data_IF_726227160861
#
_entry.id   IF_726227160861
#
_cell.length_a   1.000
_cell.length_b   1.000
_cell.length_c   1.000
_cell.angle_alpha   90.00
_cell.angle_beta   90.00
_cell.angle_gamma   90.00
#
_symmetry.space_group_name_H-M   'P 1'
#
loop_
_entity.id
_entity.type
_entity.pdbx_description
1 polymer ?
#
# COMPACT_ATOMS: atom_id res chain seq x y z
N UNK A 1 -2.94 28.05 11.80
CA UNK A 1 -2.29 27.98 10.89
C UNK A 1 -2.70 29.28 10.03
N UNK A 2 -1.81 29.59 9.06
CA UNK A 2 -2.20 30.84 8.45
C UNK A 2 -3.30 30.84 7.32
N UNK A 3 -3.49 32.33 6.90
CA UNK A 3 -4.81 31.95 5.96
C UNK A 3 -4.62 31.34 4.45
N UNK A 4 -2.91 31.07 4.19
CA UNK A 4 -3.11 30.69 3.24
C UNK A 4 -2.85 28.71 3.23
N UNK A 5 -2.58 28.44 4.40
CA UNK A 5 -2.47 27.29 4.58
C UNK A 5 -3.85 26.74 5.21
N UNK A 6 -4.46 27.03 5.32
CA UNK A 6 -6.11 27.08 5.16
C UNK A 6 -6.79 26.53 3.76
N UNK A 7 -6.72 27.62 3.48
CA UNK A 7 -6.95 27.68 1.93
C UNK A 7 -6.68 26.48 0.93
N UNK A 8 -5.21 26.12 1.28
CA UNK A 8 -4.49 24.80 0.74
C UNK A 8 -4.79 24.01 1.39
N UNK A 9 -5.72 23.63 1.97
CA UNK A 9 -6.19 22.54 2.99
C UNK A 9 -7.22 22.03 2.76
N UNK A 10 -8.01 23.17 2.60
CA UNK A 10 -9.36 23.02 2.18
C UNK A 10 -9.64 22.60 0.44
N UNK A 11 -9.04 23.09 -0.55
CA UNK A 11 -8.50 22.43 -1.15
C UNK A 11 -7.74 21.50 -1.57
N UNK A 12 -7.19 20.74 -0.88
CA UNK A 12 -6.29 19.66 -0.68
C UNK A 12 -7.49 18.30 -0.21
N UNK A 13 -8.77 18.83 0.21
CA UNK A 13 -9.06 17.72 0.81
C UNK A 13 -10.45 17.79 -0.11
N UNK A 14 -10.85 18.58 -1.10
CA UNK A 14 -11.98 18.60 -2.10
C UNK A 14 -10.74 17.78 -3.01
N UNK A 15 -9.98 17.90 -3.47
CA UNK A 15 -9.02 17.15 -4.45
C UNK A 15 -9.10 15.64 -4.00
N UNK A 16 -8.94 15.02 -2.86
CA UNK A 16 -8.60 13.82 -2.24
C UNK A 16 -10.01 13.42 -2.07
N UNK A 17 -10.87 14.24 -2.13
CA UNK A 17 -12.72 13.79 -2.26
C UNK A 17 -13.12 13.59 -3.63
N UNK A 18 -12.87 14.18 -4.68
CA UNK A 18 -12.63 14.09 -6.07
C UNK A 18 -12.02 13.06 -6.50
N UNK A 19 -10.65 12.56 -5.94
CA UNK A 19 -10.21 11.04 -6.39
C UNK A 19 -11.15 10.14 -5.85
N UNK A 20 -12.22 10.18 -4.27
CA UNK A 20 -12.36 8.89 -4.11
C UNK A 20 -13.92 9.02 -4.84
N UNK A 21 -14.57 9.70 -5.07
CA UNK A 21 -15.38 9.66 -5.67
C UNK A 21 -15.80 8.96 -7.19
N UNK A 22 -14.63 9.78 -7.87
CA UNK A 22 -13.78 9.26 -9.20
C UNK A 22 -13.35 7.52 -9.44
N UNK A 23 -12.81 7.07 -8.48
CA UNK A 23 -12.88 5.31 -7.94
C UNK A 23 -13.70 5.03 -7.63
N UNK A 24 -14.68 5.36 -6.91
CA UNK A 24 -16.04 4.39 -6.60
C UNK A 24 -16.82 4.89 -7.89
N UNK A 25 -16.91 5.70 -8.75
CA UNK A 25 -18.01 5.79 -9.63
C UNK A 25 -17.77 4.92 -10.92
N UNK A 26 -15.97 5.30 -11.26
CA UNK A 26 -15.49 3.94 -12.39
C UNK A 26 -15.69 2.40 -11.92
N UNK A 27 -15.60 1.95 -10.99
CA UNK A 27 -15.76 0.88 -10.03
C UNK A 27 -17.19 -0.05 -10.69
N UNK A 28 -17.97 1.33 -10.05
CA UNK A 28 -19.74 0.81 -10.88
C UNK A 28 -20.01 0.47 -11.97
N UNK A 29 -19.52 2.05 -12.78
CA UNK A 29 -19.80 1.72 -14.23
C UNK A 29 -19.18 0.89 -14.67
N UNK A 30 -18.11 0.10 -14.24
CA UNK A 30 -17.66 -1.16 -15.17
C UNK A 30 -18.21 -2.36 -14.51
N UNK A 31 -18.61 -2.36 -13.33
CA UNK A 31 -19.65 -3.45 -12.91
C UNK A 31 -21.10 -3.44 -13.42
N UNK A 32 -21.65 -2.12 -13.72
CA UNK A 32 -22.89 -2.27 -14.66
C UNK A 32 -22.88 -2.57 -15.92
N UNK A 33 -21.58 -2.06 -16.50
CA UNK A 33 -21.32 -2.81 -17.99
C UNK A 33 -21.26 -4.26 -17.65
N UNK A 34 -20.42 -4.46 -16.95
CA UNK A 34 -20.43 -6.40 -16.39
C UNK A 34 -21.78 -6.49 -16.70
N UNK A 35 -22.72 -6.24 -16.05
CA UNK A 35 -23.79 -6.68 -15.51
C UNK A 35 -24.99 -6.80 -17.00
N UNK A 36 -24.65 -6.18 -17.26
CA UNK A 36 -25.49 -5.50 -18.90
C UNK A 36 -24.78 -7.00 -19.63
N UNK A 37 -23.56 -7.10 -20.12
CA UNK A 37 -23.21 -8.18 -20.92
C UNK A 37 -23.49 -9.25 -20.28
N UNK A 38 -23.60 -10.08 -18.76
CA UNK A 38 -24.27 -10.92 -18.34
C UNK A 38 -25.71 -10.94 -18.59
N UNK A 39 -26.73 -10.09 -18.72
CA UNK A 39 -27.82 -10.35 -18.91
C UNK A 39 -28.51 -10.62 -20.58
N UNK A 40 -27.57 -10.07 -21.26
CA UNK A 40 -27.38 -10.08 -22.53
C UNK A 40 -27.35 -11.85 -23.16
N UNK A 41 -25.89 -11.87 -22.44
CA UNK A 41 -25.45 -13.83 -22.41
C UNK A 41 -26.87 -14.52 -21.74
N UNK A 42 -27.65 -13.74 -21.14
CA UNK A 42 -28.30 -14.76 -20.10
C UNK A 42 -29.31 -14.58 -20.84
N UNK A 43 -30.02 -13.46 -21.53
CA UNK A 43 -31.06 -13.98 -22.51
C UNK A 43 -31.31 -14.84 -23.64
N UNK A 44 -29.55 -14.61 -24.20
CA UNK A 44 -29.58 -15.34 -25.30
C UNK A 44 -29.58 -17.03 -24.99
N UNK A 45 -29.15 -17.64 -24.19
CA UNK A 45 -29.32 -18.94 -23.38
C UNK A 45 -30.22 -18.95 -23.00
N UNK A 46 -31.35 -18.80 -22.37
CA UNK A 46 -32.88 -18.87 -22.46
C UNK A 46 -33.87 -18.81 -23.10
N UNK A 47 -33.39 -17.67 -24.34
CA UNK A 47 -34.26 -18.31 -25.75
C UNK A 47 -33.48 -19.53 -26.58
N UNK A 48 -32.59 -19.94 -26.29
CA UNK A 48 -32.06 -21.35 -26.64
C UNK A 48 -33.22 -22.51 -26.85
N UNK A 49 -33.15 -23.53 -28.10
CA UNK A 49 -33.94 -24.86 -27.90
C UNK A 49 -33.29 -25.30 -26.57
N UNK A 50 -34.37 -26.42 -25.85
CA UNK A 50 -33.59 -27.24 -25.09
C UNK A 50 -32.37 -28.42 -25.66
N UNK A 51 -33.30 -28.95 -26.88
CA UNK A 51 -31.87 -29.18 -27.88
C UNK A 51 -30.85 -29.28 -28.45
N UNK A 52 -29.89 -28.86 -28.03
CA UNK A 52 -28.52 -28.22 -28.49
C UNK A 52 -28.10 -28.97 -29.69
N UNK A 53 -28.37 -29.00 -31.21
CA UNK A 53 -28.15 -29.63 -32.45
C UNK A 53 -27.22 -28.52 -32.41
N UNK A 54 -26.23 -29.07 -33.72
CA UNK A 54 -25.03 -29.12 -33.46
C UNK A 54 -24.53 -27.51 -34.50
N UNK A 55 -26.16 -27.26 -35.06
CA UNK A 55 -26.29 -25.73 -35.56
C UNK A 55 -26.24 -24.45 -34.74
N UNK A 56 -26.83 -25.00 -33.87
CA UNK A 56 -27.94 -23.65 -32.79
C UNK A 56 -26.22 -23.58 -31.74
N UNK A 57 -25.64 -24.14 -31.70
CA UNK A 57 -24.32 -23.96 -30.47
C UNK A 57 -23.26 -23.04 -31.24
N UNK A 58 -22.29 -23.09 -32.64
CA UNK A 58 -22.19 -22.41 -33.41
C UNK A 58 -22.51 -21.23 -33.59
N UNK A 59 -23.81 -20.61 -33.74
CA UNK A 59 -24.36 -19.68 -33.50
C UNK A 59 -24.89 -18.85 -32.12
N UNK A 60 -24.64 -20.12 -31.19
CA UNK A 60 -24.73 -19.35 -29.50
C UNK A 60 -23.01 -18.57 -29.19
N UNK A 61 -22.25 -19.62 -29.86
CA UNK A 61 -21.01 -19.02 -29.13
C UNK A 61 -20.50 -17.80 -30.31
N UNK A 62 -20.89 -17.83 -30.95
CA UNK A 62 -20.77 -16.55 -32.18
C UNK A 62 -21.64 -15.16 -31.17
N UNK A 63 -22.60 -15.48 -31.00
CA UNK A 63 -23.47 -14.44 -30.04
C UNK A 63 -22.79 -13.99 -29.25
N UNK A 64 -22.14 -15.02 -28.15
CA UNK A 64 -21.94 -14.91 -26.96
C UNK A 64 -20.27 -14.33 -26.96
N UNK A 65 -19.31 -14.51 -27.93
CA UNK A 65 -18.36 -13.91 -28.44
C UNK A 65 -18.32 -12.52 -28.90
N UNK A 66 -19.32 -12.23 -29.58
CA UNK A 66 -18.93 -10.86 -30.31
C UNK A 66 -19.71 -10.05 -28.93
N UNK A 67 -21.10 -10.99 -27.77
CA UNK A 67 -21.24 -9.65 -26.29
C UNK A 67 -19.72 -9.60 -25.47
N UNK A 68 -18.83 -10.43 -25.66
CA UNK A 68 -17.66 -10.32 -24.78
C UNK A 68 -16.64 -9.19 -25.30
N UNK A 69 -16.47 -9.54 -26.65
CA UNK A 69 -15.61 -8.64 -27.40
C UNK A 69 -16.39 -7.19 -27.10
N UNK A 70 -17.57 -6.34 -27.27
CA UNK A 70 -18.23 -5.36 -27.22
C UNK A 70 -18.10 -4.99 -26.07
N UNK A 71 -18.30 -5.98 -24.93
CA UNK A 71 -18.16 -5.89 -23.16
C UNK A 71 -16.41 -5.30 -23.53
N UNK A 72 -15.26 -6.21 -23.49
CA UNK A 72 -14.31 -5.92 -23.40
C UNK A 72 -13.69 -4.27 -24.15
N UNK A 73 -14.75 -3.57 -25.15
CA UNK A 73 -14.13 -2.54 -25.91
C UNK A 73 -14.75 -1.86 -25.43
N UNK A 74 -16.19 -1.65 -24.56
CA UNK A 74 -17.01 -1.23 -24.06
C UNK A 74 -16.04 -0.15 -22.55
N UNK A 75 -15.67 -1.66 -21.55
CA UNK A 75 -15.18 -1.54 -20.29
C UNK A 75 -13.60 -0.81 -20.38
N UNK A 76 -13.22 -1.11 -21.39
CA UNK A 76 -11.46 -0.58 -22.10
C UNK A 76 -11.50 0.79 -22.59
N UNK A 77 -12.64 1.06 -23.37
CA UNK A 77 -12.58 2.66 -23.47
C UNK A 77 -12.92 3.38 -22.56
N UNK A 78 -13.93 3.06 -21.14
CA UNK A 78 -13.88 3.74 -20.15
C UNK A 78 -13.37 3.55 -19.39
N UNK A 79 -12.27 2.63 -19.26
CA UNK A 79 -11.36 2.75 -18.07
C UNK A 79 -10.33 3.59 -18.63
N UNK A 80 -9.47 3.67 -20.15
CA UNK A 80 -8.80 4.37 -20.40
C UNK A 80 -9.33 6.04 -20.35
N UNK A 81 -10.52 6.21 -20.50
CA UNK A 81 -11.05 7.90 -20.49
C UNK A 81 -10.61 7.89 -18.27
N UNK A 82 -11.14 7.11 -17.43
CA UNK A 82 -10.89 7.49 -16.47
C UNK A 82 -9.82 7.18 -15.88
N UNK A 83 -8.73 6.11 -16.38
CA UNK A 83 -7.06 6.88 -16.30
C UNK A 83 -6.69 7.90 -16.72
N UNK A 84 -7.33 8.84 -17.60
CA UNK A 84 -7.14 9.91 -18.11
C UNK A 84 -7.43 11.01 -16.95
N UNK A 85 -8.73 11.11 -16.50
CA UNK A 85 -9.68 11.68 -15.72
C UNK A 85 -8.57 11.32 -14.18
N UNK A 86 -8.34 10.31 -13.74
CA UNK A 86 -7.29 10.01 -13.03
C UNK A 86 -5.85 10.96 -12.47
N UNK A 87 -5.36 10.77 -13.46
CA UNK A 87 -3.93 11.39 -13.67
C UNK A 87 -4.22 13.19 -14.32
N UNK A 88 -5.70 13.37 -14.76
CA UNK A 88 -5.53 14.88 -14.38
C UNK A 88 -6.11 15.10 -12.44
N UNK A 89 -6.92 14.54 -11.91
CA UNK A 89 -6.72 14.48 -10.82
C UNK A 89 -5.85 14.83 -9.63
N UNK A 90 -4.88 13.85 -10.13
CA UNK A 90 -3.50 13.51 -9.64
C UNK A 90 -2.67 14.75 -9.78
N UNK A 91 -2.78 15.62 -11.12
CA UNK A 91 -2.57 16.93 -11.09
C UNK A 91 -2.60 17.57 -10.46
N UNK A 92 -4.30 17.68 -9.79
CA UNK A 92 -4.94 18.72 -9.10
C UNK A 92 -4.58 18.48 -7.71
N UNK A 93 -4.14 17.55 -7.23
CA UNK A 93 -3.89 17.53 -6.30
C UNK A 93 -3.10 18.46 -5.76
N UNK A 94 -2.06 19.07 -6.30
CA UNK A 94 -0.92 19.96 -6.61
C UNK A 94 -1.41 21.64 -6.83
N UNK A 95 -2.13 21.21 -8.19
CA UNK A 95 -2.40 22.67 -8.93
C UNK A 95 -3.09 23.43 -7.81
N UNK A 96 -4.61 22.62 -7.38
CA UNK A 96 -5.38 23.47 -6.69
C UNK A 96 -5.28 24.09 -5.84
N UNK A 97 -4.60 23.57 -4.93
CA UNK A 97 -4.25 23.65 -3.24
C UNK A 97 -2.72 24.95 -3.69
N UNK A 98 -1.98 25.36 -4.53
CA UNK A 98 -1.23 26.06 -4.67
C UNK A 98 -1.91 26.96 -5.23
N UNK A 99 -2.26 27.60 -6.10
CA UNK A 99 -3.58 28.36 -6.60
C UNK A 99 -4.12 28.88 -5.63
N UNK A 100 -4.85 27.97 -4.71
CA UNK A 100 -6.18 28.33 -3.66
C UNK A 100 -5.19 29.28 -2.48
N UNK A 101 -4.25 29.04 -2.09
CA UNK A 101 -3.15 29.51 -1.39
C UNK A 101 -2.35 30.87 -1.56
N UNK A 102 -2.80 31.10 -3.06
CA UNK A 102 -2.32 32.41 -3.74
C UNK A 102 -1.02 31.99 -4.45
N UNK A 103 -0.67 30.97 -4.52
CA UNK A 103 1.21 30.24 -4.62
C UNK A 103 0.87 29.73 -6.58
N UNK A 104 1.24 31.09 -7.29
CA UNK A 104 1.00 31.36 -8.56
C UNK A 104 2.96 30.36 -8.75
N UNK A 105 2.39 29.37 -9.81
CA UNK A 105 4.00 28.66 -10.20
C UNK A 105 3.38 28.05 -11.82
N UNK A 106 4.28 28.75 -12.63
CA UNK A 106 4.10 28.55 -13.88
C UNK A 106 5.45 27.27 -13.99
N UNK A 107 4.89 25.96 -14.30
CA UNK A 107 5.15 24.20 -14.06
C UNK A 107 5.00 24.11 -15.34
N UNK A 108 6.02 23.07 -15.90
CA UNK A 108 6.43 22.78 -17.41
C UNK A 108 5.28 21.63 -17.47
N UNK A 109 4.92 21.44 -18.67
CA UNK A 109 3.97 19.97 -19.26
C UNK A 109 4.28 19.41 -18.66
N UNK A 110 3.74 18.12 -18.20
CA UNK A 110 4.11 16.81 -18.05
C UNK A 110 3.95 15.78 -19.09
N UNK A 111 5.48 15.14 -18.97
CA UNK A 111 5.27 13.97 -19.89
C UNK A 111 4.52 13.01 -19.64
N UNK A 112 3.31 13.14 -20.72
CA UNK A 112 2.29 11.90 -20.79
C UNK A 112 2.74 10.21 -21.55
N UNK A 113 4.59 9.68 -21.61
CA UNK A 113 4.37 8.49 -22.40
C UNK A 113 4.16 7.81 -20.70
N UNK A 114 3.82 7.84 -19.60
CA UNK A 114 3.75 6.98 -18.39
C UNK A 114 2.43 6.80 -18.89
N UNK A 115 1.67 7.83 -18.62
CA UNK A 115 -0.10 8.27 -19.12
C UNK A 115 -0.38 6.77 -20.27
N UNK A 116 0.22 6.91 -21.17
CA UNK A 116 -0.23 6.19 -21.98
C UNK A 116 0.28 4.60 -21.64
N UNK A 117 1.28 4.74 -21.45
CA UNK A 117 1.62 2.73 -21.34
C UNK A 117 0.38 2.54 -20.16
N UNK A 118 0.38 2.92 -18.64
CA UNK A 118 -0.49 2.55 -18.23
C UNK A 118 -2.57 2.19 -18.72
N UNK A 119 -2.23 3.38 -19.13
CA UNK A 119 -3.66 2.93 -20.31
C UNK A 119 -3.67 2.00 -20.61
N UNK A 120 -2.79 1.76 -22.01
CA UNK A 120 -2.78 0.85 -23.17
C UNK A 120 -2.97 -0.61 -22.29
N UNK A 121 -2.05 -1.01 -20.61
CA UNK A 121 -1.95 -2.19 -19.75
C UNK A 121 -3.13 -2.10 -19.16
N UNK A 122 -3.73 -1.04 -18.43
CA UNK A 122 -4.87 -1.06 -18.12
C UNK A 122 -5.94 -1.67 -19.14
N UNK A 123 -6.48 -1.37 -20.30
CA UNK A 123 -7.24 -2.08 -21.60
C UNK A 123 -7.21 -3.30 -21.66
N UNK A 124 -5.82 -3.62 -22.25
CA UNK A 124 -5.56 -4.75 -22.35
C UNK A 124 -5.40 -6.34 -21.20
N UNK A 125 -5.58 -5.36 -19.74
CA UNK A 125 -6.01 -6.46 -18.88
C UNK A 125 -7.13 -7.06 -18.70
N UNK A 126 -8.16 -5.32 -19.23
CA UNK A 126 -9.44 -6.04 -19.34
C UNK A 126 -9.68 -6.34 -20.58
N UNK A 127 -9.41 -6.60 -21.59
CA UNK A 127 -9.58 -7.54 -22.57
C UNK A 127 -9.50 -8.74 -22.46
N UNK A 128 -8.53 -8.99 -21.81
CA UNK A 128 -7.93 -10.30 -21.67
C UNK A 128 -8.93 -10.51 -20.26
N UNK A 129 -9.16 -9.91 -19.48
CA UNK A 129 -10.34 -10.39 -18.51
C UNK A 129 -11.13 -11.13 -19.06
N UNK A 130 -12.14 -10.47 -20.45
CA UNK A 130 -13.73 -10.50 -20.82
C UNK A 130 -12.76 -11.62 -22.31
N UNK A 131 -11.79 -12.21 -22.91
CA UNK A 131 -11.78 -13.13 -23.16
C UNK A 131 -11.65 -14.25 -22.52
N UNK A 132 -10.91 -14.24 -21.16
CA UNK A 132 -10.59 -15.38 -20.22
C UNK A 132 -12.10 -16.00 -20.12
N UNK A 133 -13.45 -14.68 -19.56
CA UNK A 133 -14.58 -14.88 -19.21
C UNK A 133 -15.30 -15.94 -20.59
N UNK A 134 -14.81 -15.40 -21.59
CA UNK A 134 -15.46 -16.30 -22.69
C UNK A 134 -15.43 -17.39 -22.92
N UNK A 135 -14.16 -17.61 -22.95
CA UNK A 135 -13.26 -19.23 -22.79
C UNK A 135 -14.28 -20.31 -21.68
N UNK A 136 -14.12 -19.80 -20.33
CA UNK A 136 -15.20 -20.34 -19.19
C UNK A 136 -16.48 -20.69 -20.13
N UNK A 137 -17.41 -19.99 -20.53
CA UNK A 137 -18.29 -19.76 -20.83
C UNK A 137 -18.32 -21.00 -22.13
N UNK A 138 -17.72 -20.66 -23.20
CA UNK A 138 -17.45 -21.38 -24.29
C UNK A 138 -17.21 -23.26 -23.85
N UNK A 139 -16.53 -23.27 -22.77
CA UNK A 139 -16.50 -24.20 -22.13
C UNK A 139 -17.79 -25.23 -21.24
N UNK A 140 -18.72 -24.21 -20.46
CA UNK A 140 -19.31 -24.52 -20.32
C UNK A 140 -20.34 -25.45 -21.13
N UNK A 141 -20.75 -24.36 -22.09
CA UNK A 141 -21.68 -24.36 -23.71
C UNK A 141 -21.18 -25.90 -23.92
N UNK A 142 -19.70 -26.30 -24.40
CA UNK A 142 -19.47 -27.76 -24.86
C UNK A 142 -19.60 -28.72 -24.22
N UNK A 143 -19.48 -28.64 -22.43
CA UNK A 143 -20.41 -29.43 -21.81
C UNK A 143 -21.95 -29.73 -22.13
N UNK A 144 -22.91 -28.55 -21.76
CA UNK A 144 -24.08 -28.73 -22.05
C UNK A 144 -24.49 -29.92 -23.55
N UNK A 145 -23.54 -29.38 -24.71
CA UNK A 145 -23.85 -30.14 -25.88
C UNK A 145 -23.27 -31.75 -25.50
N UNK A 146 -22.21 -32.21 -25.26
CA UNK A 146 -21.97 -33.40 -24.84
C UNK A 146 -22.97 -34.38 -24.28
N UNK A 147 -24.12 -33.46 -23.37
CA UNK A 147 -24.74 -34.37 -22.46
C UNK A 147 -23.96 -34.35 -20.96
N UNK A 148 -22.85 -33.81 -20.70
CA UNK A 148 -21.98 -34.21 -19.44
C UNK A 148 -22.78 -32.82 -18.45
N UNK A 149 -23.88 -32.40 -18.83
CA UNK A 149 -24.43 -31.35 -17.77
C UNK A 149 -25.89 -30.33 -18.51
N UNK A 150 -26.76 -30.43 -17.71
CA UNK A 150 -27.90 -29.88 -17.93
C UNK A 150 -27.66 -28.23 -18.19
N UNK A 151 -28.41 -27.82 -19.04
CA UNK A 151 -29.38 -26.16 -19.72
C UNK A 151 -29.16 -25.71 -18.17
N UNK A 152 -29.66 -25.81 -17.00
CA UNK A 152 -29.66 -25.07 -16.20
C UNK A 152 -28.95 -24.97 -15.38
N UNK A 153 -27.93 -26.04 -15.05
CA UNK A 153 -26.80 -25.66 -14.50
C UNK A 153 -26.05 -25.08 -15.59
N UNK A 154 -25.42 -25.07 -16.89
CA UNK A 154 -24.97 -24.41 -17.46
C UNK A 154 -24.76 -22.99 -17.60
N UNK A 155 -26.02 -22.45 -17.53
CA UNK A 155 -27.08 -21.13 -16.92
C UNK A 155 -26.02 -20.50 -15.66
N UNK A 156 -26.29 -21.51 -14.57
CA UNK A 156 -25.47 -21.20 -13.41
C UNK A 156 -24.27 -21.16 -13.13
N UNK A 157 -23.62 -21.82 -13.87
CA UNK A 157 -21.81 -21.98 -13.96
C UNK A 157 -21.86 -20.63 -15.09
N UNK A 158 -22.19 -20.24 -16.10
CA UNK A 158 -22.00 -19.54 -16.89
C UNK A 158 -22.07 -18.19 -15.73
N UNK A 159 -23.12 -17.64 -15.24
CA UNK A 159 -23.54 -16.65 -14.18
C UNK A 159 -22.33 -16.44 -13.30
N UNK A 160 -22.03 -17.58 -13.11
CA UNK A 160 -21.18 -17.55 -11.43
C UNK A 160 -19.57 -17.56 -12.27
N UNK A 161 -19.31 -17.42 -12.88
CA UNK A 161 -17.91 -17.04 -13.98
C UNK A 161 -17.86 -15.89 -14.75
N UNK A 162 -19.20 -15.01 -14.65
CA UNK A 162 -19.17 -13.66 -15.38
C UNK A 162 -19.44 -12.88 -13.50
N UNK A 163 -20.24 -13.39 -12.86
CA UNK A 163 -21.00 -12.65 -11.65
C UNK A 163 -19.22 -11.99 -10.91
N UNK A 164 -19.33 -13.05 -10.18
CA UNK A 164 -18.47 -12.79 -8.61
C UNK A 164 -16.90 -12.64 -9.08
N UNK A 165 -16.60 -13.56 -10.25
CA UNK A 165 -14.79 -13.96 -10.19
C UNK A 165 -14.42 -12.63 -11.21
N UNK A 166 -15.30 -11.99 -12.41
CA UNK A 166 -15.32 -11.17 -13.55
C UNK A 166 -15.49 -9.73 -12.82
N UNK A 167 -16.28 -9.46 -11.89
CA UNK A 167 -16.38 -8.53 -11.26
C UNK A 167 -15.54 -7.56 -9.93
N UNK A 168 -14.84 -8.80 -9.40
CA UNK A 168 -13.84 -8.95 -8.51
C UNK A 168 -12.17 -8.52 -9.23
N UNK A 169 -12.21 -9.11 -10.56
CA UNK A 169 -11.07 -9.01 -11.07
C UNK A 169 -10.78 -7.73 -11.65
N UNK A 170 -12.46 -7.22 -12.30
CA UNK A 170 -12.46 -6.33 -12.89
C UNK A 170 -12.00 -4.99 -11.72
N UNK A 171 -13.02 -4.90 -11.05
CA UNK A 171 -12.41 -4.03 -9.32
C UNK A 171 -11.63 -3.51 -9.20
N UNK A 172 -10.54 -5.10 -9.76
CA UNK A 172 -8.80 -4.61 -8.79
C UNK A 172 -8.15 -3.80 -10.19
N UNK A 173 -8.03 -4.05 -11.36
CA UNK A 173 -7.74 -3.62 -12.43
C UNK A 173 -8.12 -2.73 -12.19
N UNK A 174 -9.32 -2.12 -12.19
CA UNK A 174 -9.98 -0.35 -12.23
C UNK A 174 -9.03 0.45 -11.43
N UNK A 175 -9.08 -0.33 -9.66
CA UNK A 175 -8.99 0.30 -8.82
C UNK A 175 -6.99 0.54 -9.05
N UNK A 176 -6.68 -0.13 -8.94
CA UNK A 176 -5.09 -0.39 -9.29
C UNK A 176 -4.47 0.83 -10.31
N UNK A 177 -4.87 0.37 -11.68
CA UNK A 177 -5.15 1.23 -12.57
C UNK A 177 -5.31 2.84 -12.53
N UNK A 178 -6.60 3.01 -12.10
CA UNK A 178 -6.64 4.58 -11.18
C UNK A 178 -5.86 5.21 -10.64
N UNK A 179 -5.41 4.14 -9.96
CA UNK A 179 -4.55 4.71 -8.29
C UNK A 179 -3.42 4.86 -8.51
N UNK A 180 -2.93 4.28 -9.60
CA UNK A 180 -1.20 4.18 -10.29
C UNK A 180 -1.02 5.78 -10.97
N UNK A 181 -2.16 5.65 -11.89
CA UNK A 181 -2.40 6.94 -12.76
C UNK A 181 -1.97 8.13 -11.57
N UNK A 182 -2.94 8.36 -10.65
CA UNK A 182 -3.14 9.58 -9.74
C UNK A 182 -1.70 9.19 -9.28
N UNK A 183 -1.80 8.67 -8.45
CA UNK A 183 -0.39 8.57 -7.69
C UNK A 183 0.84 9.05 -8.50
N UNK A 184 1.45 8.50 -9.50
CA UNK A 184 2.09 8.24 -11.02
C UNK A 184 2.26 10.39 -11.17
N UNK A 185 0.53 10.62 -11.30
CA UNK A 185 1.05 12.05 -11.56
C UNK A 185 0.99 12.82 -10.76
N UNK A 186 0.49 12.67 -9.12
CA UNK A 186 0.90 13.28 -8.35
C UNK A 186 2.38 13.74 -7.62
N UNK A 187 3.11 12.71 -7.46
CA UNK A 187 4.44 12.46 -7.33
C UNK A 187 5.47 13.55 -8.68
N UNK A 188 4.76 12.91 -9.97
CA UNK A 188 5.39 14.06 -10.94
C UNK A 188 5.25 15.37 -10.79
N UNK A 189 4.03 15.90 -10.77
CA UNK A 189 3.41 17.15 -10.63
C UNK A 189 4.16 18.03 -8.93
N UNK A 190 4.56 17.38 -7.72
CA UNK A 190 5.00 17.76 -6.38
C UNK A 190 6.22 17.88 -6.82
N UNK A 191 7.60 16.90 -7.57
CA UNK A 191 8.28 17.14 -8.10
C UNK A 191 8.54 18.24 -8.85
N UNK A 192 7.91 18.51 -9.63
CA UNK A 192 7.81 20.05 -10.89
C UNK A 192 8.21 21.22 -9.57
N UNK A 193 6.98 21.20 -8.49
CA UNK A 193 6.64 21.92 -7.89
C UNK A 193 7.82 22.43 -6.67
N UNK A 194 8.27 21.17 -6.57
CA UNK A 194 9.29 21.37 -5.21
C UNK A 194 10.72 22.33 -5.86
N UNK A 195 10.21 22.79 -7.01
CA UNK A 195 11.84 23.03 -7.99
C UNK A 195 11.08 24.74 -7.51
N UNK A 196 10.27 25.39 -7.37
CA UNK A 196 9.68 26.58 -6.86
C UNK A 196 9.46 26.78 -5.88
N UNK A 197 8.55 25.65 -5.28
CA UNK A 197 8.28 25.87 -3.77
C UNK A 197 8.72 24.84 -2.81
N UNK A 198 9.25 24.69 -1.41
CA UNK A 198 9.47 23.21 -1.66
C UNK A 198 8.80 22.99 -1.07
N UNK A 199 8.79 21.08 -0.89
CA UNK A 199 7.44 20.16 -1.00
C UNK A 199 8.18 19.64 -0.09
N UNK A 200 6.71 18.56 0.84
CA UNK A 200 6.79 17.41 1.33
C UNK A 200 6.33 16.62 0.78
N UNK A 201 5.67 15.26 1.11
CA UNK A 201 4.86 14.44 0.92
C UNK A 201 4.80 13.58 1.97
N UNK A 202 3.50 13.26 2.35
CA UNK A 202 3.47 12.45 3.93
C UNK A 202 2.42 11.11 3.09
N UNK A 203 3.09 10.05 3.96
CA UNK A 203 2.65 8.92 3.21
C UNK A 203 0.90 8.76 4.40
N UNK A 204 -0.28 8.33 3.71
CA UNK A 204 -1.59 8.02 4.86
C UNK A 204 -1.96 7.31 4.27
N UNK A 205 -2.59 5.92 5.33
CA UNK A 205 -3.06 4.82 5.26
C UNK A 205 -4.74 4.60 4.37
N UNK A 206 -4.91 4.14 4.10
CA UNK A 206 -6.69 3.98 3.44
C UNK A 206 -7.86 3.86 4.08
N UNK A 207 -7.34 3.53 5.47
CA UNK A 207 -8.62 3.46 6.42
C UNK A 207 -9.29 2.43 6.45
N UNK A 208 -8.80 1.44 5.76
CA UNK A 208 -9.60 -0.03 5.53
C UNK A 208 -9.03 -1.08 6.89
N UNK A 209 -10.41 -1.51 7.17
CA UNK A 209 -10.50 -2.47 8.58
C UNK A 209 -9.44 -3.16 8.39
N UNK A 210 -8.88 -4.41 7.48
CA UNK A 210 -7.84 -4.91 7.57
C UNK A 210 -6.60 -4.27 6.25
N UNK A 211 -6.36 -3.42 6.61
CA UNK A 211 -5.12 -2.48 6.54
C UNK A 211 -3.49 -3.75 6.68
N UNK A 212 -2.93 -3.45 5.35
CA UNK A 212 -1.85 -4.19 5.65
C UNK A 212 -0.76 -3.59 7.09
N UNK A 213 -0.04 -4.32 8.13
CA UNK A 213 0.65 -3.95 8.79
C UNK A 213 1.83 -2.48 8.66
N UNK A 214 2.57 -3.19 7.38
CA UNK A 214 3.88 -2.60 7.05
C UNK A 214 3.24 -0.96 6.75
N UNK A 215 1.77 -1.34 5.82
CA UNK A 215 1.31 0.29 5.43
C UNK A 215 1.16 1.01 6.31
N UNK A 216 -0.04 0.85 7.68
CA UNK A 216 0.32 1.47 8.64
C UNK A 216 1.07 1.67 9.91
N UNK A 217 1.91 1.21 9.96
CA UNK A 217 3.17 1.64 10.31
C UNK A 217 3.89 2.61 9.75
N UNK A 218 3.98 3.12 8.28
CA UNK A 218 4.38 4.16 7.18
C UNK A 218 3.33 5.18 7.25
N UNK A 219 2.17 4.96 7.73
CA UNK A 219 1.40 6.23 8.02
C UNK A 219 1.90 7.49 8.82
N UNK A 220 2.09 8.69 7.87
CA UNK A 220 2.49 10.03 8.83
C UNK A 220 4.19 10.02 8.59
N UNK A 221 4.82 8.87 7.75
CA UNK A 221 5.84 9.36 7.50
C UNK A 221 6.33 10.46 6.57
N UNK A 222 6.52 11.74 6.79
CA UNK A 222 6.92 13.04 6.60
C UNK A 222 8.34 13.01 5.57
N UNK A 223 8.45 12.90 4.31
CA UNK A 223 9.67 13.04 3.77
C UNK A 223 9.59 14.29 2.15
N UNK A 224 10.60 14.98 2.15
CA UNK A 224 10.67 15.64 0.80
C UNK A 224 10.39 14.94 -0.23
N UNK A 225 9.50 15.39 -1.52
CA UNK A 225 8.95 14.76 -2.26
C UNK A 225 10.31 14.34 -3.23
N UNK A 226 11.51 13.94 -3.46
CA UNK A 226 12.54 13.52 -4.28
C UNK A 226 12.87 12.42 -3.30
N UNK A 227 12.56 12.37 -2.20
CA UNK A 227 12.71 11.04 -1.03
C UNK A 227 11.74 10.01 -1.05
N UNK A 228 12.20 8.67 -1.58
CA UNK A 228 11.27 7.21 -0.98
C UNK A 228 10.36 7.11 0.97
N UNK A 229 9.37 7.32 0.55
CA UNK A 229 9.04 6.25 1.64
C UNK A 229 9.70 4.49 2.28
N UNK A 230 9.44 4.47 3.55
CA UNK A 230 10.16 3.69 3.86
C UNK A 230 9.07 2.64 4.41
N UNK A 231 9.09 1.15 3.77
CA UNK A 231 8.03 0.46 3.91
C UNK A 231 8.43 -0.53 4.52
N UNK A 232 8.59 -0.94 5.93
CA UNK A 232 8.87 -2.07 6.70
C UNK A 232 8.28 -3.14 6.38
N UNK A 233 9.06 -4.45 5.80
CA UNK A 233 8.43 -5.54 5.16
C UNK A 233 9.17 -6.73 5.80
N UNK A 234 8.61 -7.72 6.12
CA UNK A 234 9.23 -9.29 6.88
C UNK A 234 10.34 -9.51 6.04
N UNK A 235 10.52 -9.06 4.52
CA UNK A 235 11.41 -9.47 3.65
C UNK A 235 12.69 -8.22 3.59
N UNK A 236 12.66 -7.44 4.73
CA UNK A 236 13.58 -6.32 4.83
C UNK A 236 12.38 -4.81 4.12
N UNK A 237 13.06 -3.67 4.46
CA UNK A 237 12.94 -2.54 4.21
C UNK A 237 12.95 -2.13 2.51
N UNK A 238 11.21 -1.89 2.35
CA UNK A 238 11.17 -1.37 0.65
C UNK A 238 11.06 -0.06 0.47
N UNK A 239 11.67 0.79 -0.63
CA UNK A 239 11.72 1.73 -1.14
C UNK A 239 10.46 2.32 -2.19
N UNK A 240 9.72 3.18 -1.75
CA UNK A 240 8.45 3.64 -2.40
C UNK A 240 8.37 4.71 -2.98
N UNK A 241 8.24 5.60 -4.08
CA UNK A 241 7.97 6.77 -3.89
C UNK A 241 6.98 7.54 -3.72
N UNK A 242 5.66 6.45 -3.64
CA UNK A 242 4.15 6.49 -3.44
C UNK A 242 4.03 5.41 -3.47
N UNK A 243 2.68 5.61 -2.78
CA UNK A 243 1.76 4.37 -2.37
C UNK A 243 1.43 4.06 -4.07
N UNK A 244 1.07 2.88 -4.68
CA UNK A 244 1.03 2.79 -6.18
C UNK A 244 2.21 2.63 -6.79
N UNK A 245 3.43 2.59 -6.39
CA UNK A 245 4.43 2.88 -7.40
C UNK A 245 4.76 1.93 -7.96
N UNK A 246 4.75 1.81 -9.40
CA UNK A 246 4.93 0.85 -10.42
C UNK A 246 6.17 0.11 -10.10
N UNK A 247 7.74 0.58 -9.10
CA UNK A 247 8.46 -0.46 -9.34
C UNK A 247 8.01 -1.35 -8.09
N UNK A 248 7.92 -1.17 -7.26
CA UNK A 248 7.36 -1.77 -5.96
C UNK A 248 7.11 -2.88 -5.85
N UNK A 249 6.97 -4.30 -5.44
CA UNK A 249 6.39 -5.30 -5.40
C UNK A 249 5.43 -5.51 -5.40
N UNK A 250 4.65 -6.52 -5.79
CA UNK A 250 2.87 -6.24 -5.97
C UNK A 250 2.40 -6.01 -4.39
N UNK A 251 2.80 -6.94 -3.90
CA UNK A 251 2.29 -7.81 -2.58
C UNK A 251 2.39 -6.06 -1.88
N UNK A 252 2.92 -4.92 -2.14
CA UNK A 252 2.75 -3.83 -1.29
C UNK A 252 2.36 -2.55 -2.20
N UNK A 253 1.52 -2.99 -3.15
CA UNK A 253 0.66 -2.22 -4.47
C UNK A 253 -0.65 -2.46 -5.07
N UNK A 254 -0.77 -4.05 -4.79
CA UNK A 254 -2.20 -4.89 -5.35
C UNK A 254 -2.97 -4.21 -4.29
N UNK A 255 -4.58 -4.08 -4.09
CA UNK A 255 -5.18 -3.57 -3.09
C UNK A 255 -4.98 -2.34 -2.29
N UNK A 256 -3.72 -1.68 -2.42
CA UNK A 256 -3.72 -0.57 -1.63
C UNK A 256 -4.54 0.12 -1.92
N UNK A 257 -5.24 0.99 -0.67
CA UNK A 257 -5.71 2.44 -0.43
C UNK A 257 -5.05 3.64 0.05
N UNK A 258 -3.74 3.59 0.35
CA UNK A 258 -3.18 4.40 0.95
C UNK A 258 -2.27 5.68 -0.53
N UNK A 259 -2.44 6.80 0.50
CA UNK A 259 -2.24 8.18 -0.38
C UNK A 259 -0.59 9.18 -0.39
N UNK A 260 -0.50 9.33 -0.98
CA UNK A 260 0.52 10.58 -0.99
C UNK A 260 -0.35 11.99 -0.74
N UNK A 261 0.19 12.70 0.63
CA UNK A 261 -0.35 14.09 0.63
C UNK A 261 0.62 14.70 0.46
N UNK A 262 0.65 15.96 -0.51
CA UNK A 262 1.73 16.66 -0.65
C UNK A 262 1.37 17.96 0.22
N UNK A 263 2.68 18.90 0.85
CA UNK A 263 2.44 19.76 1.90
C UNK A 263 3.61 20.72 1.40
N UNK A 264 3.09 22.28 1.58
CA UNK A 264 4.83 22.74 1.94
C UNK A 264 5.32 22.68 2.60
N UNK A 265 6.86 22.94 2.54
CA UNK A 265 7.63 22.08 3.64
C UNK A 265 8.09 23.18 4.88
N UNK A 266 7.25 24.19 4.95
CA UNK A 266 7.70 24.98 5.83
C UNK A 266 6.58 25.10 6.58
N UNK A 267 5.28 24.47 6.02
CA UNK A 267 4.27 24.04 7.02
C UNK A 267 3.57 23.39 7.78
N UNK A 268 2.93 23.59 8.64
CA UNK A 268 2.39 22.08 9.53
C UNK A 268 1.63 21.72 8.93
N UNK A 269 1.89 20.13 9.10
CA UNK A 269 0.95 19.04 8.46
C UNK A 269 -0.36 19.35 8.52
N UNK A 270 -1.15 19.47 7.23
CA UNK A 270 -2.33 19.98 7.43
C UNK A 270 -4.02 18.61 8.12
N UNK A 271 -3.42 17.22 7.52
CA UNK A 271 -3.70 16.14 8.73
C UNK A 271 -2.42 15.99 9.38
N UNK A 272 -2.79 15.51 10.97
CA UNK A 272 -2.25 15.03 11.80
C UNK A 272 -0.72 14.34 10.79
N UNK A 273 0.57 14.23 11.06
CA UNK A 273 1.56 13.65 11.02
C UNK A 273 1.07 12.29 11.21
N UNK A 274 0.73 12.19 12.17
CA UNK A 274 0.20 11.17 12.85
C UNK A 274 -1.27 10.59 13.09
N UNK A 275 -2.48 9.86 12.46
CA UNK A 275 -3.94 9.91 12.21
C UNK A 275 -3.47 8.91 13.47
N UNK A 276 -4.71 8.90 14.57
CA UNK A 276 -5.58 7.71 15.21
C UNK A 276 -6.27 6.72 14.19
N UNK A 277 -6.32 6.02 14.93
CA UNK A 277 -7.15 4.93 14.29
C UNK A 277 -8.38 5.15 15.05
N UNK A 278 -9.89 5.31 14.33
CA UNK A 278 -10.80 5.39 14.47
C UNK A 278 -11.12 3.79 15.18
N UNK A 279 -12.39 4.75 16.29
CA UNK A 279 -13.02 3.60 17.40
C UNK A 279 -14.01 2.58 16.36
N UNK A 280 -14.20 2.56 15.10
CA UNK A 280 -14.95 1.57 14.63
C UNK A 280 -13.90 0.48 13.67
N UNK A 281 -12.46 1.30 13.48
CA UNK A 281 -11.31 0.97 13.06
C UNK A 281 -10.57 -0.50 14.29
N UNK A 282 -10.64 -0.20 15.80
CA UNK A 282 -10.29 -0.73 16.43
C UNK A 282 -11.07 -1.73 16.64
N UNK A 283 -12.68 -1.45 17.14
CA UNK A 283 -13.57 -2.55 16.87
C UNK A 283 -13.41 -3.72 16.01
N UNK A 284 -12.99 -3.50 14.91
CA UNK A 284 -13.16 -4.37 13.96
C UNK A 284 -12.26 -4.54 13.75
N UNK A 285 -10.88 -4.49 14.12
CA UNK A 285 -9.73 -5.41 14.06
C UNK A 285 -8.83 -4.81 15.51
N UNK A 286 -9.09 -5.05 16.43
CA UNK A 286 -8.33 -5.13 17.88
C UNK A 286 -6.73 -4.88 17.68
N UNK A 287 -5.96 -5.65 16.16
CA UNK A 287 -4.61 -5.58 16.35
C UNK A 287 -4.22 -4.23 16.34
N UNK A 288 -4.93 -3.55 15.75
CA UNK A 288 -5.10 -1.86 15.03
C UNK A 288 -4.12 -1.10 16.53
N UNK A 289 -5.08 -1.70 17.48
CA UNK A 289 -4.55 -0.74 19.05
C UNK A 289 -3.01 -0.91 19.37
N UNK A 290 -2.61 -2.11 19.19
CA UNK A 290 -1.35 -2.61 19.82
C UNK A 290 -0.53 -1.95 18.16
N UNK A 291 -0.91 -1.58 17.23
CA UNK A 291 -0.10 -1.11 15.89
C UNK A 291 0.36 0.72 16.72
N UNK A 292 -0.55 1.20 17.40
CA UNK A 292 -0.77 2.42 18.02
C UNK A 292 0.92 2.64 18.86
N UNK A 293 0.68 1.46 19.38
CA UNK A 293 1.54 1.50 20.76
C UNK A 293 3.08 1.01 19.78
N UNK A 294 3.11 0.33 19.28
CA UNK A 294 4.37 -0.03 18.31
C UNK A 294 4.91 1.32 17.85
N UNK A 295 3.94 1.96 17.20
CA UNK A 295 4.34 2.92 16.30
C UNK A 295 5.06 3.93 17.45
N UNK A 296 4.11 4.25 18.46
CA UNK A 296 5.02 4.91 19.45
C UNK A 296 6.18 4.94 19.98
N UNK A 297 6.45 3.36 20.06
CA UNK A 297 7.53 2.96 20.44
C UNK A 297 8.81 3.34 19.44
N UNK A 298 8.79 2.93 18.44
CA UNK A 298 9.44 2.80 16.75
C UNK A 298 9.89 4.83 16.56
N UNK A 299 8.87 5.50 16.92
CA UNK A 299 9.15 6.95 17.12
C UNK A 299 10.11 7.28 18.11
N UNK A 300 9.65 6.61 19.08
CA UNK A 300 10.55 7.30 20.42
C UNK A 300 12.13 6.23 20.48
N UNK A 301 12.28 5.67 19.65
CA UNK A 301 13.49 5.27 19.05
C UNK A 301 14.01 5.95 18.01
N UNK A 302 13.45 6.32 16.79
CA UNK A 302 14.17 7.35 16.17
C UNK A 302 14.22 8.72 16.69
N UNK A 303 13.60 8.90 17.48
CA UNK A 303 14.31 10.29 18.33
C UNK A 303 14.89 10.31 19.14
N UNK A 304 15.31 9.16 19.91
CA UNK A 304 16.98 8.79 20.61
C UNK A 304 17.71 8.64 19.37
N UNK A 305 17.77 7.95 18.34
CA UNK A 305 18.73 8.12 17.01
C UNK A 305 19.25 9.16 17.01
N UNK A 306 18.03 10.54 16.39
CA UNK A 306 18.53 11.80 16.07
C UNK A 306 18.81 12.46 17.00
N UNK A 307 18.69 11.97 18.75
CA UNK A 307 19.21 12.91 20.05
C UNK A 307 20.92 12.14 19.90
N UNK A 308 21.16 10.72 19.10
CA UNK A 308 22.20 10.08 19.40
C UNK A 308 23.68 10.69 18.39
N UNK A 309 22.95 11.27 17.75
CA UNK A 309 23.37 12.04 16.51
C UNK A 309 24.73 13.10 16.54
N UNK A 310 25.04 13.33 18.42
CA UNK A 310 26.18 13.75 19.18
C UNK A 310 26.69 12.67 19.64
N UNK A 311 26.74 11.57 19.40
CA UNK A 311 27.66 10.47 20.24
C UNK A 311 28.52 9.81 19.45
N UNK A 312 28.78 9.78 18.37
CA UNK A 312 29.41 9.45 16.77
C UNK A 312 30.89 8.61 17.53
N UNK A 313 31.19 8.65 18.84
CA UNK A 313 32.67 8.08 19.30
C UNK A 313 32.29 6.99 20.18
N UNK A 314 31.21 6.66 20.54
CA UNK A 314 30.97 5.98 21.69
C UNK A 314 31.41 4.62 21.14
N UNK A 315 31.14 3.67 20.61
CA UNK A 315 31.54 2.08 20.31
C UNK A 315 32.20 1.86 18.76
N UNK A 316 33.04 3.17 18.18
CA UNK A 316 33.81 2.77 17.13
C UNK A 316 34.47 1.81 16.66
N UNK A 317 35.43 1.82 18.26
CA UNK A 317 36.22 0.84 17.95
C UNK A 317 35.93 -0.77 18.48
N UNK A 318 34.56 -0.62 18.63
CA UNK A 318 34.07 -2.18 19.31
C UNK A 318 33.40 -2.80 17.51
N UNK A 319 33.25 -1.89 16.51
CA UNK A 319 32.77 -1.75 15.27
C UNK A 319 33.65 -2.00 14.18
N UNK A 320 34.60 -1.69 14.86
CA UNK A 320 35.99 -2.12 14.20
C UNK A 320 36.25 -3.38 14.04
N UNK A 321 36.43 -3.99 15.12
CA UNK A 321 36.83 -4.92 15.52
C UNK A 321 35.60 -5.97 15.40
N UNK A 322 34.06 -5.65 15.45
CA UNK A 322 33.33 -6.63 14.93
C UNK A 322 33.15 -6.81 12.96
N UNK A 323 33.85 -5.63 12.57
CA UNK A 323 33.77 -5.60 11.44
C UNK A 323 34.69 -7.01 10.69
N UNK A 324 35.82 -7.40 11.53
CA UNK A 324 36.50 -8.50 11.10
C UNK A 324 36.39 -9.73 11.30
N UNK A 325 35.77 -9.77 12.20
CA UNK A 325 34.81 -11.00 12.80
C UNK A 325 33.98 -12.02 11.45
N UNK A 326 34.23 -13.30 11.40
CA UNK A 326 33.24 -13.97 10.24
C UNK A 326 31.42 -13.57 10.92
N UNK A 327 30.72 -13.81 9.71
CA UNK A 327 29.10 -14.02 9.94
C UNK A 327 28.98 -14.98 10.78
N UNK A 328 29.19 -16.00 11.13
CA UNK A 328 29.06 -17.23 12.12
C UNK A 328 28.71 -16.46 13.26
N UNK A 329 30.47 -15.60 13.86
CA UNK A 329 30.36 -15.22 15.06
C UNK A 329 29.77 -13.94 15.40
N UNK A 330 29.37 -12.84 14.40
CA UNK A 330 28.34 -12.12 14.36
C UNK A 330 26.68 -12.53 14.77
N UNK A 331 26.39 -13.68 14.11
CA UNK A 331 25.16 -14.54 14.36
C UNK A 331 25.40 -14.55 16.24
N UNK A 332 26.52 -15.50 16.63
CA UNK A 332 26.59 -16.19 18.00
C UNK A 332 26.67 -14.97 18.94
N UNK A 333 27.01 -13.45 18.38
CA UNK A 333 27.08 -12.46 19.29
C UNK A 333 25.47 -11.83 19.38
N UNK A 334 25.37 -11.95 18.42
CA UNK A 334 23.14 -11.49 18.12
C UNK A 334 22.48 -12.08 19.01
N UNK A 335 23.06 -14.01 18.90
CA UNK A 335 22.26 -14.68 19.88
C UNK A 335 22.41 -14.40 21.36
N UNK A 336 23.84 -14.08 21.44
CA UNK A 336 23.95 -14.03 23.36
C UNK A 336 23.64 -12.63 24.01
N UNK A 337 23.53 -11.58 22.87
CA UNK A 337 22.64 -10.33 23.51
C UNK A 337 20.96 -10.43 23.27
N UNK A 338 20.70 -11.04 22.54
CA UNK A 338 18.91 -11.16 22.72
C UNK A 338 18.95 -12.29 24.39
N UNK A 339 19.79 -13.49 24.59
CA UNK A 339 19.66 -14.03 25.76
C UNK A 339 20.21 -13.17 26.70
N UNK A 340 21.27 -12.12 26.71
CA UNK A 340 21.03 -11.19 27.83
C UNK A 340 20.10 -10.04 27.68
N UNK A 341 19.63 -9.57 27.02
CA UNK A 341 18.22 -9.34 27.06
C UNK A 341 16.93 -9.45 28.17
N UNK A 342 17.15 -10.65 27.49
CA UNK A 342 15.71 -11.83 28.37
C UNK A 342 16.14 -12.37 29.94
N UNK A 343 17.47 -12.07 29.92
CA UNK A 343 18.01 -11.99 31.69
C UNK A 343 17.66 -11.26 32.49
N UNK A 344 17.98 -9.80 31.14
CA UNK A 344 17.45 -8.27 32.73
C UNK A 344 16.55 -8.23 32.53
N UNK A 345 15.55 -8.63 31.53
CA UNK A 345 14.14 -8.81 31.98
C UNK A 345 13.33 -9.36 32.79
N UNK A 346 13.95 -10.35 32.93
CA UNK A 346 13.70 -11.16 34.07
C UNK A 346 14.38 -10.75 35.57
N UNK A 347 14.97 -10.18 35.28
CA UNK A 347 15.84 -9.38 36.44
C UNK A 347 14.56 -8.07 37.35
N UNK A 348 14.37 -7.34 35.79
CA UNK A 348 13.30 -6.24 36.42
C UNK A 348 12.05 -6.89 36.93
N UNK A 349 11.61 -8.03 35.98
CA UNK A 349 10.51 -8.62 36.59
C UNK A 349 10.66 -9.16 38.16
N UNK A 350 11.27 -9.29 38.62
CA UNK A 350 11.99 -10.61 39.43
C UNK A 350 13.84 -10.09 40.34
N UNK A 351 13.41 -8.70 40.55
CA UNK A 351 14.92 -8.13 41.04
C UNK A 351 15.65 -9.24 42.11
N UNK A 352 14.88 -9.79 42.68
CA UNK A 352 15.71 -11.04 44.05
C UNK A 352 16.03 -12.38 42.86
N UNK A 353 15.65 -12.63 41.86
CA UNK A 353 16.59 -13.70 41.13
C UNK A 353 17.62 -13.45 40.47
N UNK A 354 18.37 -12.40 40.92
CA UNK A 354 19.78 -11.51 40.65
C UNK A 354 20.39 -10.99 42.10
N UNK A 355 19.85 -10.48 42.65
CA UNK A 355 20.05 -9.93 43.95
C UNK A 355 19.24 -10.18 45.18
N UNK A 356 19.87 -11.22 45.68
CA UNK A 356 18.89 -11.81 47.09
C UNK A 356 18.48 -10.83 47.76
N UNK A 357 19.05 -9.92 47.70
CA UNK A 357 19.27 -9.12 49.25
C UNK A 357 18.09 -7.30 48.44
N UNK A 358 18.12 -7.56 47.10
CA UNK A 358 17.55 -5.89 46.49
C UNK A 358 16.58 -5.47 47.63
N UNK A 359 15.91 -6.43 48.21
CA UNK A 359 14.78 -6.24 49.10
C UNK A 359 15.41 -5.11 50.30
N UNK A 360 16.44 -5.37 50.91
CA UNK A 360 16.85 -4.93 52.03
C UNK A 360 17.58 -3.51 51.26
N UNK A 361 17.76 -2.88 49.96
CA UNK A 361 18.54 -1.95 49.47
C UNK A 361 17.59 -0.81 49.95
N UNK A 362 18.20 0.31 50.09
CA UNK A 362 17.22 1.79 50.30
C UNK A 362 16.75 2.13 48.40
N UNK A 363 15.62 3.05 48.57
CA UNK A 363 14.62 2.84 47.25
C UNK A 363 15.89 3.47 46.30
N UNK A 364 16.73 4.14 46.53
CA UNK A 364 17.59 5.14 45.60
C UNK A 364 17.97 4.04 45.01
N UNK A 365 19.02 3.05 45.81
CA UNK A 365 19.69 1.93 45.14
C UNK A 365 19.11 0.85 44.69
N UNK A 366 17.86 0.78 44.45
CA UNK A 366 16.54 -0.55 43.94
C UNK A 366 16.59 0.62 43.11
N UNK A 367 16.36 1.42 43.01
CA UNK A 367 15.65 2.41 41.42
C UNK A 367 16.81 2.75 40.58
N UNK A 368 18.64 2.57 40.92
CA UNK A 368 19.39 2.86 40.11
C UNK A 368 19.73 1.49 39.51
N UNK A 369 19.61 0.02 40.38
CA UNK A 369 19.65 -1.06 39.83
C UNK A 369 19.26 -1.29 38.56
N UNK A 370 17.38 -1.09 38.93
CA UNK A 370 16.44 -1.63 37.58
C UNK A 370 16.90 -0.56 36.30
N UNK A 371 17.67 0.43 37.00
CA UNK A 371 17.72 1.83 35.55
C UNK A 371 18.52 1.56 34.67
N UNK A 372 19.58 0.79 36.08
CA UNK A 372 21.17 0.16 35.28
C UNK A 372 20.67 -1.24 34.34
N UNK A 373 20.01 -2.11 34.67
CA UNK A 373 19.30 -3.41 33.79
C UNK A 373 18.39 -2.87 32.50
N UNK A 374 17.75 -1.64 32.85
CA UNK A 374 17.28 -0.77 31.97
C UNK A 374 17.96 -0.08 30.50
N UNK A 375 19.33 0.00 30.72
CA UNK A 375 20.27 1.03 30.37
C UNK A 375 21.20 -0.40 29.19
N UNK A 376 21.03 -1.76 30.09
CA UNK A 376 22.01 -2.94 29.39
C UNK A 376 21.13 -3.04 28.35
N UNK A 377 19.53 -3.29 28.75
CA UNK A 377 18.90 -3.72 27.55
C UNK A 377 18.94 -2.98 26.37
N UNK A 378 19.01 -1.63 26.62
CA UNK A 378 19.26 -0.46 25.67
C UNK A 378 20.44 -0.82 24.81
N UNK A 379 21.36 -0.87 25.14
CA UNK A 379 22.83 -0.92 24.95
C UNK A 379 22.88 -2.36 23.86
N UNK A 380 22.51 -3.30 24.42
CA UNK A 380 22.18 -4.79 24.29
C UNK A 380 21.79 -4.60 22.39
N UNK A 381 20.55 -3.69 22.53
CA UNK A 381 19.65 -3.88 21.40
C UNK A 381 20.63 -2.56 20.65
N UNK A 382 20.97 -1.82 20.83
CA UNK A 382 21.85 -1.10 19.83
C UNK A 382 23.30 -1.72 19.23
N UNK A 383 23.75 -3.10 20.06
CA UNK A 383 25.01 -3.87 19.70
C UNK A 383 24.64 -4.96 18.63
N UNK A 384 23.10 -4.83 18.34
CA UNK A 384 22.31 -6.06 17.57
C UNK A 384 22.01 -5.39 16.92
N UNK A 385 21.23 -4.54 16.24
CA UNK A 385 21.26 -3.48 15.08
C UNK A 385 22.21 -3.49 14.71
N UNK A 386 23.45 -2.93 15.14
CA UNK A 386 24.74 -2.83 14.66
C UNK A 386 25.41 -4.04 13.57
N UNK A 387 25.30 -4.85 14.67
CA UNK A 387 25.59 -6.64 13.97
C UNK A 387 25.15 -6.95 12.88
N UNK A 388 23.68 -6.69 13.00
CA UNK A 388 22.74 -7.12 11.98
C UNK A 388 23.08 -6.01 10.33
N UNK A 389 23.72 -5.12 10.70
CA UNK A 389 24.09 -3.73 9.74
C UNK A 389 25.17 -4.15 9.18
N UNK A 390 26.43 -4.91 9.89
CA UNK A 390 26.95 -5.79 9.28
C UNK A 390 27.40 -7.12 8.63
N UNK A 391 26.63 -7.80 8.74
CA UNK A 391 25.96 -8.62 8.11
C UNK A 391 25.11 -8.52 7.03
N UNK A 392 24.62 -7.47 6.70
CA UNK A 392 23.84 -6.94 5.31
C UNK A 392 24.42 -6.30 4.42
N UNK A 393 25.72 -5.40 5.04
CA UNK A 393 26.83 -4.83 3.96
C UNK A 393 27.38 -5.69 3.49
N UNK A 394 27.88 -7.15 3.93
CA UNK A 394 28.74 -8.24 3.30
C UNK A 394 27.82 -9.16 2.46
N UNK A 395 26.55 -8.81 2.88
CA UNK A 395 25.69 -9.86 2.03
C UNK A 395 25.41 -8.94 0.54
N UNK A 396 25.54 -7.73 0.13
CA UNK A 396 25.76 -7.16 -0.73
C UNK A 396 26.90 -7.04 -1.36
N UNK A 397 28.03 -7.39 -1.06
CA UNK A 397 29.45 -7.17 -1.40
C UNK A 397 30.05 -8.72 -2.59
N UNK A 398 28.61 -9.54 -2.30
CA UNK A 398 28.93 -11.18 -2.52
C UNK A 398 27.95 -11.36 -3.55
#
# INVERSE_FOLDING_TARGET
MTTPEKEFSQAQKAALQERATLIAATQEEIASLLEVAYERIALVLAGAPTDYQQWHLEQLQRQVAQAITELGAAAGTALSEKTTAAWHAGVGLIDKPLAAAGVSVQLPYMDTRLLVAIRSFGVERIKDMAVQAGQKINQELGLAMIGAQGVHDTIGKVKTALGEAATGRAATIVRDGLSTAYAVASQARSEQANEVVPMDKIWRRSGKIHSRLNHDLADGQRVPVDKPFIIQTPNGPVKMMHPHDPRAPIAEKIHCGCISVPKVRSWSATVSDKKPYSAEEIRRNPHKADLSAIQAKIALQSATIEKGQGEKGRHEAWIKMHRELPDTKLQQAIRSFTRQIDKHQGWIANPLSKTTDYANFDKRRQAALLKGWQQDIERHQEFIAILKLILEERRHDH
#
